data_IF_406283428512
#
_entry.id   IF_406283428512
#
_cell.length_a   1.000
_cell.length_b   1.000
_cell.length_c   1.000
_cell.angle_alpha   90.00
_cell.angle_beta   90.00
_cell.angle_gamma   90.00
#
_symmetry.space_group_name_H-M   'P 1'
#
loop_
_entity.id
_entity.type
_entity.pdbx_description
1 polymer ?
#
# COMPACT_ATOMS: atom_id res chain seq x y z
N UNK A 1 4.31 -14.73 3.49
CA UNK A 1 4.93 -13.86 2.42
C UNK A 1 5.46 -12.96 3.26
N UNK A 2 6.10 -12.04 3.33
CA UNK A 2 6.48 -11.05 4.25
C UNK A 2 5.69 -9.50 3.62
N UNK A 3 5.40 -9.35 2.45
CA UNK A 3 4.04 -8.66 1.76
C UNK A 3 2.64 -8.28 2.38
N UNK A 4 2.28 -9.84 2.53
CA UNK A 4 0.82 -9.99 3.00
C UNK A 4 0.69 -9.71 4.34
N UNK A 5 2.33 -10.23 5.44
CA UNK A 5 2.30 -9.90 6.75
C UNK A 5 2.30 -8.42 7.36
N UNK A 6 2.79 -7.75 6.34
CA UNK A 6 2.88 -6.48 6.15
C UNK A 6 1.70 -5.80 6.16
N UNK A 7 1.17 -5.59 5.03
CA UNK A 7 -0.65 -5.71 5.11
C UNK A 7 -1.68 -6.10 5.75
N UNK A 8 -1.15 -7.46 6.35
CA UNK A 8 -2.32 -7.82 7.44
C UNK A 8 -2.23 -7.06 8.95
N UNK A 9 -0.90 -6.86 9.26
CA UNK A 9 -0.13 -6.51 10.61
C UNK A 9 -0.36 -4.62 10.08
N UNK A 10 -0.37 -4.15 9.45
CA UNK A 10 -0.64 -2.78 9.24
C UNK A 10 -2.30 -2.24 9.27
N UNK A 11 -2.64 -3.31 8.74
CA UNK A 11 -4.62 -2.85 8.93
C UNK A 11 -4.71 -3.20 10.22
N UNK A 12 -4.20 -4.48 10.87
CA UNK A 12 -4.73 -4.72 12.21
C UNK A 12 -4.27 -3.75 13.49
N UNK A 13 -3.33 -2.78 12.94
CA UNK A 13 -3.16 -1.70 14.35
C UNK A 13 -3.83 -0.70 13.49
N UNK A 14 -4.75 -0.21 12.65
CA UNK A 14 -5.34 0.57 12.19
C UNK A 14 -6.68 0.37 12.59
N UNK A 15 -6.82 -0.99 13.38
CA UNK A 15 -8.29 -1.71 13.82
C UNK A 15 -9.12 -1.39 12.61
N UNK A 16 -8.86 -2.00 11.72
CA UNK A 16 -9.24 -2.46 10.49
C UNK A 16 -10.53 -3.70 10.46
N UNK A 17 -11.47 -3.91 9.87
CA UNK A 17 -12.20 -5.42 10.53
C UNK A 17 -11.86 -6.53 9.75
N UNK A 18 -11.70 -7.46 9.91
CA UNK A 18 -11.68 -8.71 9.52
C UNK A 18 -11.91 -8.92 8.01
N UNK A 19 -12.99 -8.95 7.54
CA UNK A 19 -13.88 -8.57 6.49
C UNK A 19 -12.86 -8.00 5.69
N UNK A 20 -12.69 -6.04 6.23
CA UNK A 20 -12.21 -5.60 5.13
C UNK A 20 -10.53 -5.87 4.76
N UNK A 21 -9.71 -6.53 5.86
CA UNK A 21 -8.42 -6.98 6.04
C UNK A 21 -8.55 -8.30 4.69
N UNK A 22 -9.34 -9.01 5.04
CA UNK A 22 -9.53 -9.97 3.64
C UNK A 22 -9.74 -9.92 2.51
N UNK A 23 -10.16 -8.54 2.36
CA UNK A 23 -10.68 -7.90 0.47
C UNK A 23 -9.38 -6.88 0.22
N UNK A 24 -8.59 -6.57 1.88
CA UNK A 24 -7.31 -6.10 1.23
C UNK A 24 -5.76 -7.34 1.08
N UNK A 25 -6.05 -8.48 1.06
CA UNK A 25 -5.00 -9.36 1.33
C UNK A 25 -5.13 -10.09 0.08
N UNK A 26 -6.55 -10.15 -0.92
CA UNK A 26 -7.50 -11.09 -1.99
C UNK A 26 -7.07 -9.93 -2.80
N UNK A 27 -6.55 -8.47 -2.78
CA UNK A 27 -5.96 -7.66 -3.82
C UNK A 27 -4.52 -8.10 -4.16
N UNK A 28 -3.92 -8.03 -2.62
CA UNK A 28 -2.20 -8.36 -2.34
C UNK A 28 -1.94 -9.82 -3.48
N UNK A 29 -2.84 -10.77 -3.60
CA UNK A 29 -2.24 -12.19 -3.87
C UNK A 29 -2.69 -11.61 -5.57
N UNK A 30 -4.24 -11.61 -6.18
CA UNK A 30 -4.42 -11.10 -7.22
C UNK A 30 -3.67 -10.51 -7.71
N UNK A 31 -2.56 -9.18 -7.49
CA UNK A 31 -1.80 -8.48 -8.20
C UNK A 31 -0.05 -9.42 -8.35
N UNK A 32 0.02 -9.87 -7.19
CA UNK A 32 1.35 -10.73 -7.55
C UNK A 32 1.01 -11.84 -8.09
N UNK A 33 -0.37 -12.84 -8.06
CA UNK A 33 -0.37 -13.89 -8.90
C UNK A 33 -0.38 -13.18 -10.73
N UNK A 34 -0.79 -12.10 -10.55
CA UNK A 34 -1.40 -11.70 -12.45
C UNK A 34 0.46 -11.46 -12.58
N UNK A 35 1.15 -10.86 -12.36
CA UNK A 35 3.07 -10.51 -12.29
C UNK A 35 3.35 -11.62 -12.02
N UNK A 36 3.03 -12.91 -11.25
CA UNK A 36 3.95 -13.82 -11.67
C UNK A 36 5.40 -13.89 -10.31
N UNK A 37 5.16 -13.12 -9.23
CA UNK A 37 5.91 -12.97 -8.03
C UNK A 37 5.79 -13.84 -7.38
N UNK A 38 6.61 -14.60 -6.89
CA UNK A 38 6.61 -16.13 -6.40
C UNK A 38 6.73 -15.52 -4.47
N UNK A 39 7.59 -14.79 -4.62
CA UNK A 39 8.19 -14.14 -3.00
C UNK A 39 8.54 -12.65 -3.22
N UNK A 40 8.76 -11.91 -2.06
CA UNK A 40 8.94 -10.12 -1.94
C UNK A 40 10.30 -9.86 -2.45
N UNK A 41 11.08 -10.89 -2.08
CA UNK A 41 12.63 -10.64 -2.88
C UNK A 41 12.56 -10.18 -4.20
N UNK A 42 12.25 -11.72 -4.57
CA UNK A 42 12.24 -11.31 -6.14
C UNK A 42 11.37 -10.06 -7.52
N UNK A 43 10.51 -9.50 -6.06
CA UNK A 43 9.43 -8.07 -6.49
C UNK A 43 10.39 -6.77 -6.14
N UNK A 44 11.63 -6.80 -5.46
CA UNK A 44 12.27 -5.68 -5.19
C UNK A 44 13.69 -5.85 -5.92
N UNK A 45 13.61 -7.05 -6.30
CA UNK A 45 15.11 -7.12 -7.35
C UNK A 45 14.42 -6.66 -9.13
N UNK A 46 13.45 -6.78 -9.12
CA UNK A 46 13.06 -5.75 -10.50
C UNK A 46 13.12 -4.87 -10.98
N UNK A 47 13.26 -4.41 -12.24
CA UNK A 47 13.80 -3.04 -12.51
C UNK A 47 12.58 -1.83 -11.84
N UNK A 48 13.06 -1.18 -11.55
CA UNK A 48 12.30 0.18 -10.91
C UNK A 48 10.67 0.31 -11.33
N UNK A 49 10.45 0.31 -13.06
CA UNK A 49 8.99 0.72 -13.26
C UNK A 49 8.40 -0.78 -13.25
N UNK A 50 8.85 -2.04 -13.11
CA UNK A 50 7.87 -3.19 -12.96
C UNK A 50 7.56 -3.23 -11.39
N UNK A 51 8.82 -2.76 -10.26
CA UNK A 51 8.53 -2.42 -9.28
C UNK A 51 7.42 -1.29 -8.89
N UNK A 52 7.23 -0.37 -9.80
CA UNK A 52 6.23 0.41 -9.44
C UNK A 52 5.02 0.24 -9.71
N UNK A 53 4.96 -1.12 -10.88
CA UNK A 53 3.25 -1.30 -11.66
C UNK A 53 3.08 -2.43 -10.66
N UNK A 54 3.47 -3.22 -10.13
CA UNK A 54 3.12 -3.84 -9.10
C UNK A 54 2.58 -3.38 -7.78
N UNK A 55 3.89 -2.43 -6.93
CA UNK A 55 3.34 -2.10 -6.23
C UNK A 55 2.65 -1.26 -5.80
N UNK A 56 2.72 -0.31 -6.60
CA UNK A 56 2.32 1.18 -7.11
C UNK A 56 0.87 1.18 -7.44
N UNK A 57 1.03 0.90 -8.70
CA UNK A 57 -0.12 0.54 -9.47
C UNK A 57 -0.89 -0.16 -8.99
N UNK A 58 -0.83 -1.83 -9.05
CA UNK A 58 -1.66 -3.39 -8.51
C UNK A 58 -2.00 -3.29 -7.07
N UNK A 59 -1.15 -2.78 -6.49
CA UNK A 59 -0.90 -2.93 -5.01
C UNK A 59 -1.69 -2.15 -4.02
N UNK A 60 -0.69 -0.46 -3.99
CA UNK A 60 -1.14 0.30 -3.01
C UNK A 60 -2.64 1.19 -3.35
N UNK A 61 -2.20 1.74 -4.89
CA UNK A 61 -3.63 2.26 -5.38
C UNK A 61 -5.15 1.60 -5.05
N UNK A 62 -5.08 0.99 -5.61
CA UNK A 62 -6.07 -0.33 -5.30
C UNK A 62 -6.42 -0.43 -3.52
N UNK A 63 -5.87 -0.93 -2.92
CA UNK A 63 -5.41 -0.93 -1.81
C UNK A 63 -6.31 0.77 -0.86
N UNK A 64 -5.54 1.46 -1.35
CA UNK A 64 -6.12 3.01 -0.93
C UNK A 64 -7.71 3.37 -1.92
N UNK A 65 -8.14 2.83 -2.39
CA UNK A 65 -9.61 3.21 -3.32
C UNK A 65 -10.59 2.13 -2.07
N UNK A 66 -9.85 1.07 -1.88
CA UNK A 66 -10.56 0.04 -1.68
C UNK A 66 -11.02 0.66 -0.12
N UNK A 67 -10.13 1.06 0.70
CA UNK A 67 -9.82 1.15 2.33
C UNK A 67 -10.80 3.30 1.84
N UNK A 68 -10.77 3.39 1.37
CA UNK A 68 -11.26 4.74 1.25
C UNK A 68 -13.35 4.42 1.25
N UNK A 69 -13.58 3.54 -0.05
CA UNK A 69 -15.04 3.05 -0.43
C UNK A 69 -15.45 2.42 1.22
N UNK A 70 -14.88 1.53 2.02
CA UNK A 70 -15.11 0.74 3.17
C UNK A 70 -14.90 1.84 4.50
N UNK A 71 -14.55 3.09 4.47
CA UNK A 71 -14.45 4.29 5.25
C UNK A 71 -13.09 4.08 6.08
N UNK A 72 -12.30 3.57 5.70
CA UNK A 72 -10.79 3.53 6.77
C UNK A 72 -9.74 4.39 6.02
N UNK A 73 -10.14 5.49 5.56
CA UNK A 73 -9.00 5.97 5.46
C UNK A 73 -7.49 6.35 5.85
N UNK A 74 -8.50 6.62 7.53
CA UNK A 74 -6.68 6.47 8.17
C UNK A 74 -6.01 5.30 8.63
N UNK A 75 -6.29 4.28 7.93
CA UNK A 75 -5.20 2.96 7.37
C UNK A 75 -4.41 3.02 6.69
N UNK A 76 -4.38 4.34 5.32
CA UNK A 76 -3.73 4.25 4.60
C UNK A 76 -2.60 4.62 5.11
N UNK A 77 -2.47 5.29 6.23
CA UNK A 77 -1.22 5.82 6.63
C UNK A 77 -0.33 4.67 7.43
N UNK A 78 -0.96 3.65 8.06
CA UNK A 78 -0.28 2.45 8.72
C UNK A 78 0.06 1.46 7.69
N UNK A 79 -1.10 1.61 6.06
CA UNK A 79 -0.39 0.58 5.49
C UNK A 79 0.63 0.89 4.70
N UNK A 80 0.80 2.58 4.32
CA UNK A 80 1.96 2.66 3.42
C UNK A 80 3.29 2.84 4.44
N UNK A 81 2.85 3.23 5.63
CA UNK A 81 4.06 2.83 6.49
C UNK A 81 4.31 1.14 6.56
N UNK A 82 3.70 0.69 6.79
CA UNK A 82 4.01 -0.73 6.67
C UNK A 82 4.84 -1.07 5.76
N UNK A 83 4.40 -0.64 4.37
CA UNK A 83 5.09 -1.29 3.08
C UNK A 83 6.58 -0.42 2.89
N UNK A 84 6.47 0.74 3.65
CA UNK A 84 7.95 1.67 3.49
C UNK A 84 8.73 0.55 4.22
N UNK A 85 8.97 0.13 5.57
CA UNK A 85 9.88 -0.29 6.04
C UNK A 85 10.52 -1.52 5.57
N UNK A 86 9.41 -2.44 4.38
CA UNK A 86 10.09 -3.24 4.10
C UNK A 86 11.36 -3.42 2.90
N UNK A 87 11.01 -2.17 2.34
CA UNK A 87 12.30 -1.94 1.20
C UNK A 87 12.43 -0.26 0.80
N UNK A 88 13.80 0.27 0.96
CA UNK A 88 14.26 1.75 0.89
C UNK A 88 13.90 2.28 -0.66
N UNK A 89 14.35 1.36 -1.95
CA UNK A 89 13.84 1.54 -3.10
C UNK A 89 12.25 1.84 -3.41
N UNK A 90 11.08 0.75 -2.64
CA UNK A 90 9.75 1.02 -2.70
C UNK A 90 9.49 2.01 -1.77
N UNK A 91 9.93 2.64 -0.52
CA UNK A 91 9.89 3.42 0.38
C UNK A 91 10.22 4.78 -0.57
N UNK A 92 10.89 4.87 -1.25
CA UNK A 92 11.06 6.10 -2.37
C UNK A 92 9.84 6.45 -3.14
N UNK A 93 10.02 5.07 -3.59
CA UNK A 93 8.84 5.30 -4.73
C UNK A 93 7.17 5.99 -4.26
N UNK A 94 6.85 5.12 -2.93
CA UNK A 94 5.62 5.17 -2.41
C UNK A 94 5.72 6.97 -1.90
N UNK A 95 6.60 7.32 -1.31
CA UNK A 95 7.16 8.70 -1.17
C UNK A 95 7.00 9.88 -2.29
N UNK A 96 7.22 9.86 -3.17
CA UNK A 96 6.84 9.82 -4.05
C UNK A 96 5.01 10.42 -5.28
N UNK A 97 4.90 8.88 -4.90
CA UNK A 97 3.41 9.00 -5.01
C UNK A 97 2.58 9.59 -4.28
N UNK A 98 2.76 9.48 -2.56
CA UNK A 98 1.94 10.25 -2.14
C UNK A 98 2.19 11.54 -2.12
N UNK A 99 3.29 12.07 -2.08
CA UNK A 99 3.60 13.42 -2.78
C UNK A 99 2.83 14.01 -4.09
N UNK A 100 2.41 12.99 -4.71
CA UNK A 100 1.72 13.35 -6.26
C UNK A 100 0.51 13.40 -5.98
N UNK A 101 -0.02 12.31 -4.76
CA UNK A 101 -1.50 12.08 -4.43
C UNK A 101 -2.37 13.24 -4.06
N UNK A 102 -1.20 13.92 -2.44
CA UNK A 102 -1.54 14.43 -1.30
C UNK A 102 -1.63 16.13 -2.18
N UNK A 103 -0.45 16.11 -2.63
CA UNK A 103 0.18 17.46 -2.89
C UNK A 103 -1.18 18.24 -4.13
N UNK A 104 -2.00 17.52 -5.10
CA UNK A 104 -2.94 17.88 -5.81
C UNK A 104 -4.47 17.94 -4.83
N UNK A 105 -4.49 17.52 -4.00
CA UNK A 105 -5.76 17.92 -2.83
C UNK A 105 -6.72 16.91 -3.18
N UNK A 106 -6.52 16.22 -4.09
CA UNK A 106 -7.45 15.18 -4.84
C UNK A 106 -7.79 14.36 -4.05
N UNK A 107 -7.32 13.85 -3.28
CA UNK A 107 -7.31 12.39 -2.34
C UNK A 107 -8.25 13.09 -1.19
N UNK A 108 -9.07 13.11 -0.64
CA UNK A 108 -9.67 12.80 0.65
C UNK A 108 -9.31 12.12 1.81
N UNK A 109 -8.54 11.01 1.68
CA UNK A 109 -8.02 10.48 2.77
C UNK A 109 -6.69 11.17 2.85
N UNK A 110 -6.13 11.94 2.16
CA UNK A 110 -5.07 13.22 2.18
C UNK A 110 -5.44 13.90 3.25
N UNK A 111 -6.44 14.27 3.17
CA UNK A 111 -6.91 15.92 4.66
C UNK A 111 -6.63 15.60 6.29
N UNK A 112 -6.61 13.86 6.19
CA UNK A 112 -6.47 13.73 7.57
C UNK A 112 -5.10 13.86 7.95
N UNK A 113 -5.03 14.28 9.06
CA UNK A 113 -3.77 14.88 9.01
C UNK A 113 -2.22 13.98 9.84
N UNK A 114 -2.55 12.29 9.73
CA UNK A 114 -1.39 11.76 10.06
C UNK A 114 -1.12 11.10 9.03
N UNK A 115 -1.64 11.41 7.42
CA UNK A 115 -0.98 10.47 6.11
C UNK A 115 0.26 11.04 5.53
N UNK A 116 0.40 12.90 5.39
CA UNK A 116 1.62 13.33 4.80
C UNK A 116 1.84 14.00 5.39
N UNK A 117 1.92 13.46 6.90
CA UNK A 117 3.45 13.98 8.03
C UNK A 117 4.55 12.27 8.45
N UNK A 118 4.39 11.62 7.20
CA UNK A 118 5.10 10.86 7.40
C UNK A 118 6.95 11.22 7.07
N UNK A 119 7.37 12.23 7.74
CA UNK A 119 8.66 12.53 8.46
C UNK A 119 9.45 10.91 8.47
#
# INVERSE_FOLDING_TARGET
MQLIEAVRTSLRAAKVPGQVAAKAIAIVEEALETYGVKNTKEMYELPDWNLWLILVKSIVSPLTKMLRREGYCHANSYLIGGLMALDERAASMLREWVRAKCGAGSDPCCKNPKCCNIL
#
